data_IF_942073196102
#
_entry.id   IF_942073196102
#
_cell.length_a   1.000
_cell.length_b   1.000
_cell.length_c   1.000
_cell.angle_alpha   90.00
_cell.angle_beta   90.00
_cell.angle_gamma   90.00
#
_symmetry.space_group_name_H-M   'P 1'
#
loop_
_entity.id
_entity.type
_entity.pdbx_description
1 polymer ?
#
# COMPACT_ATOMS: atom_id res chain seq x y z
N UNK A 1 -29.85 23.19 -7.69
CA UNK A 1 -28.91 22.66 -7.44
C UNK A 1 -28.32 24.13 -6.42
N UNK A 2 -28.32 25.01 -6.79
CA UNK A 2 -28.31 26.46 -5.83
C UNK A 2 -29.22 26.49 -5.02
N UNK A 3 -30.31 26.51 -5.31
CA UNK A 3 -31.77 26.24 -4.84
C UNK A 3 -31.69 25.45 -3.44
N UNK A 4 -31.46 24.10 -3.74
CA UNK A 4 -31.39 22.71 -2.45
C UNK A 4 -30.51 23.11 -1.51
N UNK A 5 -29.16 23.35 -1.95
CA UNK A 5 -28.25 23.35 -1.06
C UNK A 5 -28.45 24.48 -0.10
N UNK A 6 -29.23 25.85 -0.61
CA UNK A 6 -29.88 27.04 0.12
C UNK A 6 -30.69 26.39 1.36
N UNK A 7 -31.74 25.35 0.71
CA UNK A 7 -32.83 25.12 1.60
C UNK A 7 -32.26 24.57 2.80
N UNK A 8 -31.41 23.54 2.10
CA UNK A 8 -30.70 22.47 3.06
C UNK A 8 -29.69 23.21 4.54
N UNK A 9 -29.09 24.65 4.04
CA UNK A 9 -28.47 25.05 4.98
C UNK A 9 -29.20 26.04 5.61
N UNK A 10 -30.35 26.44 5.33
CA UNK A 10 -31.22 27.66 6.17
C UNK A 10 -31.87 26.11 7.22
N UNK A 11 -32.46 24.76 6.83
CA UNK A 11 -33.06 23.91 7.39
C UNK A 11 -32.31 23.40 8.65
N UNK A 12 -31.12 23.18 8.57
CA UNK A 12 -29.77 22.59 9.14
C UNK A 12 -28.81 23.95 9.57
N UNK A 13 -29.31 24.54 10.00
CA UNK A 13 -28.09 26.24 10.10
C UNK A 13 -27.21 25.68 11.19
N UNK A 14 -27.38 24.64 12.42
CA UNK A 14 -26.07 23.86 12.95
C UNK A 14 -25.69 23.19 12.50
N UNK A 15 -24.55 22.41 12.35
CA UNK A 15 -24.07 21.32 11.98
C UNK A 15 -23.33 20.82 13.27
N UNK A 16 -23.12 19.98 13.71
CA UNK A 16 -21.97 19.48 15.09
C UNK A 16 -21.02 19.20 14.07
N UNK A 17 -19.60 19.91 14.89
CA UNK A 17 -18.42 20.12 15.08
C UNK A 17 -18.06 18.12 15.16
N UNK A 18 -17.83 17.65 14.57
CA UNK A 18 -16.57 16.41 15.26
C UNK A 18 -15.23 16.89 16.04
N UNK A 19 -14.83 18.14 15.96
CA UNK A 19 -13.39 19.09 15.86
C UNK A 19 -14.02 19.87 17.24
N UNK A 20 -13.27 19.60 18.34
CA UNK A 20 -13.50 20.49 19.59
C UNK A 20 -13.12 21.97 19.08
N UNK A 21 -13.30 22.99 20.13
CA UNK A 21 -12.83 24.49 19.24
C UNK A 21 -11.64 24.49 19.90
N UNK A 22 -11.20 23.48 20.86
CA UNK A 22 -9.52 23.22 21.33
C UNK A 22 -8.79 23.08 19.80
N UNK A 23 -8.84 21.64 19.06
CA UNK A 23 -8.33 20.94 18.40
C UNK A 23 -8.51 22.11 16.49
N UNK A 24 -10.02 22.62 16.69
CA UNK A 24 -9.85 24.22 16.10
C UNK A 24 -9.01 25.03 15.89
N UNK A 25 -8.73 25.21 16.86
CA UNK A 25 -7.30 26.27 17.05
C UNK A 25 -5.87 25.70 17.43
N UNK A 26 -5.57 24.78 17.28
CA UNK A 26 -4.25 24.22 17.16
C UNK A 26 -4.35 23.62 15.82
N UNK A 27 -5.46 23.65 14.70
CA UNK A 27 -5.15 23.54 13.37
C UNK A 27 -5.80 24.31 12.67
N UNK A 28 -6.03 25.91 13.25
CA UNK A 28 -6.28 26.95 12.01
C UNK A 28 -7.35 26.86 11.65
N UNK A 29 -8.43 25.92 12.02
CA UNK A 29 -9.57 25.72 10.82
C UNK A 29 -10.70 26.26 11.57
N UNK A 30 -12.15 27.33 10.78
CA UNK A 30 -12.92 27.48 10.83
C UNK A 30 -14.10 26.56 11.21
N UNK A 31 -14.91 26.33 11.85
CA UNK A 31 -16.28 25.65 12.52
C UNK A 31 -16.80 25.22 11.11
N UNK A 32 -17.19 23.90 10.95
CA UNK A 32 -17.95 23.07 10.04
C UNK A 32 -19.04 23.54 9.25
N UNK A 33 -20.20 24.52 10.30
CA UNK A 33 -21.19 25.25 9.61
C UNK A 33 -20.46 26.20 8.81
N UNK A 34 -20.16 26.92 8.97
CA UNK A 34 -19.26 27.77 8.67
C UNK A 34 -18.97 27.57 7.39
N UNK A 35 -17.58 25.94 7.13
CA UNK A 35 -17.51 25.47 6.09
C UNK A 35 -18.53 25.44 5.14
N UNK A 36 -19.35 24.79 5.49
CA UNK A 36 -20.04 24.34 4.80
C UNK A 36 -21.44 25.76 4.13
N UNK A 37 -21.00 26.08 4.46
CA UNK A 37 -22.10 27.77 4.09
C UNK A 37 -21.29 28.76 3.14
N UNK A 38 -19.67 28.50 3.71
CA UNK A 38 -18.94 29.67 3.14
C UNK A 38 -18.39 28.71 1.46
N UNK A 39 -18.38 27.62 1.85
CA UNK A 39 -17.95 26.79 0.15
C UNK A 39 -19.41 26.81 -0.84
N UNK A 40 -20.60 27.04 -0.23
CA UNK A 40 -22.08 26.92 -1.19
C UNK A 40 -22.27 28.55 -1.65
N UNK A 41 -21.77 29.53 -0.67
CA UNK A 41 -22.54 31.13 -0.55
C UNK A 41 -21.55 31.86 0.39
N UNK A 42 -19.91 31.63 -0.64
CA UNK A 42 -18.96 32.59 -0.50
C UNK A 42 -19.43 34.26 -0.10
N UNK A 43 -19.17 34.89 1.20
CA UNK A 43 -19.36 35.84 1.30
C UNK A 43 -17.94 36.31 0.75
N UNK A 44 -16.81 36.23 0.65
CA UNK A 44 -15.66 36.88 -0.31
C UNK A 44 -14.92 35.73 -0.33
N UNK A 45 -14.03 35.96 -1.35
CA UNK A 45 -12.79 35.21 -1.93
C UNK A 45 -11.95 34.90 -0.62
N UNK A 46 -11.78 35.20 0.31
CA UNK A 46 -11.23 34.15 1.72
C UNK A 46 -11.66 33.93 2.39
N UNK A 47 -12.97 33.75 2.17
CA UNK A 47 -13.84 33.80 3.24
C UNK A 47 -13.96 31.44 2.53
N UNK A 48 -13.83 32.17 1.39
CA UNK A 48 -13.72 30.46 0.67
C UNK A 48 -12.93 29.60 0.45
N UNK A 49 -11.58 30.30 0.88
CA UNK A 49 -10.49 29.80 0.75
C UNK A 49 -10.32 29.10 2.57
N UNK A 50 -10.63 29.95 3.30
CA UNK A 50 -10.78 29.33 4.54
C UNK A 50 -11.74 27.73 4.58
N UNK A 51 -12.51 27.83 4.27
CA UNK A 51 -14.15 26.64 3.67
C UNK A 51 -13.31 25.91 2.66
N UNK A 52 -13.22 25.78 2.15
CA UNK A 52 -12.27 25.05 1.23
C UNK A 52 -11.11 24.40 2.04
N UNK A 53 -10.06 24.86 2.80
CA UNK A 53 -9.14 24.81 3.52
C UNK A 53 -9.49 23.57 4.93
N UNK A 54 -10.59 23.92 5.66
CA UNK A 54 -11.18 23.59 6.46
C UNK A 54 -12.26 22.09 5.60
N UNK A 55 -12.60 21.96 4.69
CA UNK A 55 -13.41 20.37 3.86
C UNK A 55 -12.16 19.84 3.66
N UNK A 56 -10.95 20.73 2.77
CA UNK A 56 -9.71 19.92 2.33
C UNK A 56 -9.37 18.53 3.71
N UNK A 57 -8.97 19.50 4.79
CA UNK A 57 -8.38 19.20 6.11
C UNK A 57 -9.59 17.93 6.37
N UNK A 58 -10.48 18.37 6.60
CA UNK A 58 -11.78 17.22 6.86
C UNK A 58 -11.72 15.80 6.09
N UNK A 59 -11.03 16.01 4.60
CA UNK A 59 -11.46 14.92 3.56
C UNK A 59 -9.60 14.22 3.66
N UNK A 60 -9.24 14.93 4.30
CA UNK A 60 -7.61 14.19 4.48
C UNK A 60 -7.89 13.65 5.97
N UNK A 61 -8.53 14.09 7.46
CA UNK A 61 -8.54 13.55 8.46
C UNK A 61 -8.91 12.32 8.17
N UNK A 62 -10.39 12.21 7.47
CA UNK A 62 -10.72 11.25 6.99
C UNK A 62 -10.66 9.72 6.61
N UNK A 63 -9.65 10.25 5.48
CA UNK A 63 -8.31 9.34 5.17
C UNK A 63 -7.47 8.98 6.06
N UNK A 64 -7.06 9.94 6.56
CA UNK A 64 -6.38 9.14 7.64
C UNK A 64 -6.79 7.75 8.55
N UNK A 65 -7.99 8.86 9.38
CA UNK A 65 -8.56 7.74 9.96
C UNK A 65 -8.91 6.48 9.99
N UNK A 66 -9.57 6.15 8.71
CA UNK A 66 -9.61 5.38 8.09
C UNK A 66 -8.38 4.19 7.96
N UNK A 67 -7.36 4.42 7.19
CA UNK A 67 -6.07 4.05 6.92
C UNK A 67 -5.74 3.41 8.50
N UNK A 68 -5.70 4.24 9.78
CA UNK A 68 -5.32 3.98 11.09
C UNK A 68 -6.20 2.81 11.57
N UNK A 69 -7.64 3.07 11.32
CA UNK A 69 -8.87 1.89 11.89
C UNK A 69 -8.49 0.52 10.92
N UNK A 70 -8.30 0.70 9.92
CA UNK A 70 -7.85 -0.46 8.92
C UNK A 70 -6.77 -1.21 9.30
N UNK A 71 -5.95 -0.03 9.94
CA UNK A 71 -4.25 -0.64 9.53
C UNK A 71 -3.92 -1.63 11.25
N UNK A 72 -5.06 -1.80 11.96
CA UNK A 72 -5.55 -2.12 13.09
C UNK A 72 -5.27 -3.47 13.88
N UNK A 73 -5.50 -4.00 12.60
CA UNK A 73 -5.13 -5.93 12.65
C UNK A 73 -4.01 -5.72 12.35
N UNK A 74 -2.98 -5.86 13.35
CA UNK A 74 -1.80 -6.81 13.67
C UNK A 74 -1.91 -8.11 13.78
N UNK A 75 -2.03 -8.59 12.64
CA UNK A 75 -2.50 -10.18 12.10
C UNK A 75 -1.62 -10.89 12.76
N UNK A 76 -1.34 -11.82 13.38
CA UNK A 76 -0.31 -12.45 13.83
C UNK A 76 0.22 -13.21 12.58
N UNK A 77 1.39 -13.04 12.44
CA UNK A 77 2.23 -13.43 11.41
C UNK A 77 3.28 -14.98 11.94
N UNK A 78 3.57 -15.27 10.18
CA UNK A 78 4.87 -16.43 11.02
C UNK A 78 6.37 -15.59 10.97
N UNK A 79 7.08 -15.81 12.06
CA UNK A 79 8.33 -15.21 11.83
C UNK A 79 9.03 -15.86 11.28
N UNK A 80 10.04 -15.99 9.64
CA UNK A 80 10.89 -16.94 8.76
C UNK A 80 12.14 -16.27 9.53
N UNK A 81 12.90 -17.10 9.48
CA UNK A 81 14.87 -17.00 9.58
C UNK A 81 15.07 -16.09 8.33
N UNK A 82 14.50 -16.36 7.25
CA UNK A 82 14.80 -15.54 6.06
C UNK A 82 16.82 -15.31 6.22
N UNK A 83 17.34 -16.22 6.23
CA UNK A 83 18.86 -16.07 6.52
C UNK A 83 20.04 -14.78 5.82
N UNK A 84 20.39 -14.59 6.00
CA UNK A 84 21.06 -13.43 5.01
C UNK A 84 21.98 -14.06 3.57
N UNK A 85 22.87 -15.27 4.42
CA UNK A 85 23.61 -16.40 3.52
C UNK A 85 22.58 -16.98 2.45
N UNK A 86 21.03 -17.52 2.63
CA UNK A 86 20.51 -17.80 1.48
C UNK A 86 20.04 -16.49 0.41
N UNK A 87 20.04 -15.32 0.99
CA UNK A 87 19.94 -14.25 -0.02
C UNK A 87 21.08 -14.16 -0.60
N UNK A 88 22.47 -14.27 -0.84
CA UNK A 88 24.23 -14.25 -1.07
C UNK A 88 23.68 -15.10 -1.91
N UNK A 89 22.91 -16.80 -1.59
CA UNK A 89 22.99 -17.99 -2.16
C UNK A 89 22.38 -17.61 -3.62
N UNK A 90 21.08 -16.70 -3.49
CA UNK A 90 20.20 -15.66 -4.57
C UNK A 90 20.46 -15.29 -5.22
N UNK A 91 21.27 -14.58 -4.98
CA UNK A 91 22.38 -13.05 -5.58
C UNK A 91 23.18 -13.85 -6.84
N UNK A 92 23.83 -14.81 -5.97
CA UNK A 92 24.95 -16.11 -6.93
C UNK A 92 24.19 -16.24 -8.36
N UNK A 93 23.07 -16.41 -8.59
CA UNK A 93 22.29 -17.19 -9.59
C UNK A 93 22.02 -16.20 -10.75
N UNK A 94 22.12 -14.95 -9.88
CA UNK A 94 21.16 -13.51 -10.91
C UNK A 94 22.48 -13.49 -12.14
N UNK A 95 21.98 -12.67 -13.26
CA UNK A 95 22.85 -12.53 -14.17
C UNK A 95 23.42 -11.35 -14.15
N UNK A 96 23.12 -10.81 -13.04
CA UNK A 96 23.29 -9.01 -12.70
C UNK A 96 23.88 -9.20 -11.33
N UNK A 97 24.05 -8.25 -10.56
CA UNK A 97 24.30 -7.47 -8.71
C UNK A 97 23.14 -7.08 -9.15
N UNK A 98 22.72 -7.00 -7.25
CA UNK A 98 21.97 -5.99 -6.70
C UNK A 98 22.32 -4.99 -6.60
N UNK A 99 21.30 -3.54 -7.11
CA UNK A 99 21.71 -2.15 -6.64
C UNK A 99 21.41 -2.09 -5.66
N UNK A 100 22.28 -1.09 -5.30
CA UNK A 100 21.91 -1.08 -3.54
C UNK A 100 20.19 -0.23 -3.49
N UNK A 101 20.03 -0.07 -4.07
CA UNK A 101 18.46 0.24 -3.61
C UNK A 101 17.32 -1.04 -3.69
N UNK A 102 17.98 -2.35 -4.86
CA UNK A 102 17.34 -2.97 -4.78
C UNK A 102 17.71 -4.25 -3.34
N UNK A 103 19.34 -4.06 -2.92
CA UNK A 103 19.58 -4.44 -1.57
C UNK A 103 18.54 -4.08 -0.35
N UNK A 104 18.88 -2.61 -0.18
CA UNK A 104 18.07 -1.76 0.71
C UNK A 104 16.75 -2.52 0.71
N UNK A 105 16.15 -2.19 -0.27
CA UNK A 105 14.83 -2.86 -0.55
C UNK A 105 14.29 -4.42 0.25
N UNK A 106 15.29 -5.47 -0.41
CA UNK A 106 15.47 -6.65 0.46
C UNK A 106 15.35 -6.97 1.78
N UNK A 107 16.91 -5.70 2.41
CA UNK A 107 16.80 -6.12 3.44
C UNK A 107 15.74 -5.70 4.90
N UNK A 108 15.19 -4.36 4.21
CA UNK A 108 13.46 -4.15 4.46
C UNK A 108 12.32 -5.55 4.50
N UNK A 109 12.57 -5.98 3.67
CA UNK A 109 11.76 -7.01 3.48
C UNK A 109 11.79 -8.45 4.40
N UNK A 110 13.18 -8.57 4.50
CA UNK A 110 14.00 -9.92 5.71
C UNK A 110 13.54 -9.38 6.84
N UNK A 111 13.39 -7.92 7.10
CA UNK A 111 13.62 -7.42 8.38
C UNK A 111 11.65 -7.69 9.08
N UNK A 112 10.75 -7.37 7.75
CA UNK A 112 9.27 -7.55 8.04
C UNK A 112 9.33 -9.19 7.90
N UNK A 113 9.88 -10.14 7.26
CA UNK A 113 9.59 -11.42 7.15
C UNK A 113 10.29 -12.29 8.42
N UNK A 114 11.00 -11.44 9.40
CA UNK A 114 11.43 -11.96 10.92
C UNK A 114 10.86 -11.78 11.58
N UNK A 115 9.62 -10.81 11.69
CA UNK A 115 8.22 -10.10 12.29
C UNK A 115 7.66 -11.18 12.83
N UNK A 116 7.00 -11.29 13.90
CA UNK A 116 5.90 -12.33 14.22
C UNK A 116 4.80 -11.33 13.89
N UNK A 117 4.48 -10.16 13.31
CA UNK A 117 3.54 -9.77 12.48
C UNK A 117 3.17 -9.93 10.81
N UNK A 118 2.18 -9.87 10.59
CA UNK A 118 2.16 -10.33 9.25
C UNK A 118 2.82 -9.07 8.15
N UNK A 119 3.35 -9.42 7.56
CA UNK A 119 4.13 -8.12 6.23
C UNK A 119 3.34 -7.82 5.15
N UNK A 120 2.98 -6.27 5.47
CA UNK A 120 2.07 -5.71 4.43
C UNK A 120 2.85 -4.55 3.70
N UNK A 121 3.60 -4.51 2.98
CA UNK A 121 4.63 -3.88 2.51
C UNK A 121 4.29 -3.54 1.08
N UNK A 122 4.69 -2.46 0.17
CA UNK A 122 4.45 -1.89 -1.30
C UNK A 122 5.79 -1.91 -1.57
N UNK A 123 6.25 -2.75 -2.75
CA UNK A 123 7.40 -2.46 -3.17
C UNK A 123 7.41 -1.51 -4.43
N UNK A 124 7.71 -0.33 -4.59
CA UNK A 124 8.06 0.42 -5.66
C UNK A 124 8.65 0.72 -6.11
N UNK A 125 8.87 1.42 -7.45
CA UNK A 125 10.46 1.66 -8.36
C UNK A 125 9.51 1.58 -9.95
N UNK A 126 10.61 2.30 -10.63
CA UNK A 126 9.80 2.43 -12.34
C UNK A 126 9.99 0.84 -13.07
N UNK A 127 9.36 1.08 -14.18
CA UNK A 127 9.64 -0.11 -15.02
C UNK A 127 10.99 -0.46 -15.40
N UNK A 128 11.54 -1.75 -15.16
CA UNK A 128 12.81 -2.01 -15.17
C UNK A 128 13.87 -1.84 -13.96
N UNK A 129 13.20 -1.09 -13.22
CA UNK A 129 14.42 -1.45 -11.94
C UNK A 129 14.61 -2.61 -10.77
N UNK A 130 14.02 -3.72 -11.90
CA UNK A 130 14.56 -5.20 -10.87
C UNK A 130 13.25 -5.43 -9.64
N UNK A 131 12.70 -4.97 -9.74
CA UNK A 131 11.53 -5.15 -8.64
C UNK A 131 11.21 -6.83 -8.73
N UNK A 132 10.79 -7.34 -9.88
CA UNK A 132 10.94 -8.87 -10.16
C UNK A 132 11.80 -9.59 -9.58
N UNK A 133 13.25 -9.24 -9.19
CA UNK A 133 14.35 -9.85 -8.92
C UNK A 133 14.14 -9.96 -7.15
N UNK A 134 14.11 -8.56 -6.62
CA UNK A 134 14.00 -8.68 -5.41
C UNK A 134 12.35 -9.08 -4.53
N UNK A 135 11.31 -9.68 -5.77
CA UNK A 135 10.71 -10.26 -5.44
C UNK A 135 10.79 -11.47 -5.53
N UNK A 136 11.10 -12.54 -6.60
CA UNK A 136 11.89 -13.61 -6.05
C UNK A 136 12.89 -13.65 -5.34
N UNK A 137 13.61 -13.18 -4.41
CA UNK A 137 14.08 -13.07 -3.92
C UNK A 137 13.48 -13.36 -2.12
N UNK A 138 12.45 -12.67 -2.02
CA UNK A 138 11.50 -12.83 -0.78
C UNK A 138 11.04 -14.29 -0.91
N UNK A 139 10.29 -14.77 -2.28
CA UNK A 139 9.49 -15.88 -2.42
C UNK A 139 10.37 -17.08 -1.75
N UNK A 140 12.00 -17.14 -2.71
CA UNK A 140 13.13 -17.64 -2.30
C UNK A 140 13.16 -17.96 -0.95
N UNK A 141 13.54 -16.84 -0.16
CA UNK A 141 14.15 -16.88 1.43
C UNK A 141 12.57 -17.93 2.44
N UNK A 142 11.18 -17.41 1.97
CA UNK A 142 10.41 -18.16 2.42
C UNK A 142 10.04 -19.88 2.07
N UNK A 143 10.47 -20.18 0.72
CA UNK A 143 10.93 -21.45 0.68
C UNK A 143 11.87 -22.06 1.26
N UNK A 144 12.48 -21.86 1.34
CA UNK A 144 14.13 -21.92 2.53
C UNK A 144 14.03 -22.01 3.64
N UNK A 145 12.95 -21.42 4.20
CA UNK A 145 12.07 -21.42 5.32
C UNK A 145 11.46 -22.87 5.62
N UNK A 146 11.14 -23.58 4.03
CA UNK A 146 10.21 -24.48 4.58
C UNK A 146 8.57 -24.18 4.31
N UNK A 147 8.21 -22.83 3.73
CA UNK A 147 7.24 -21.96 3.37
C UNK A 147 6.65 -22.41 1.61
N UNK A 148 5.76 -22.73 1.00
CA UNK A 148 5.26 -21.74 -0.48
C UNK A 148 4.78 -20.21 -0.40
N UNK A 149 5.60 -19.80 -1.63
CA UNK A 149 4.78 -18.28 -2.10
C UNK A 149 4.10 -18.10 -3.15
N UNK A 150 3.58 -17.54 -3.25
CA UNK A 150 2.60 -17.40 -4.65
C UNK A 150 2.59 -15.91 -5.10
N UNK A 151 3.04 -15.59 -6.61
CA UNK A 151 3.36 -14.05 -7.03
C UNK A 151 1.50 -14.13 -8.03
N UNK A 152 0.93 -13.26 -7.58
CA UNK A 152 -0.25 -12.88 -8.80
C UNK A 152 0.01 -11.73 -9.33
N UNK A 153 -0.13 -12.11 -10.58
CA UNK A 153 -0.53 -11.27 -11.74
C UNK A 153 -1.94 -10.55 -12.59
N UNK A 154 -1.93 -9.68 -13.19
CA UNK A 154 -3.27 -9.15 -13.44
C UNK A 154 -3.99 -9.93 -14.66
N UNK A 155 -2.77 -10.29 -15.91
CA UNK A 155 -3.25 -10.87 -16.64
C UNK A 155 -2.17 -12.30 -17.00
N UNK A 156 -2.78 -13.17 -17.89
CA UNK A 156 -1.84 -14.28 -18.24
C UNK A 156 -0.28 -14.30 -18.68
N UNK A 157 -0.63 -12.99 -19.54
CA UNK A 157 0.65 -12.36 -20.39
C UNK A 157 1.95 -11.95 -19.22
N UNK A 158 1.11 -11.35 -18.15
CA UNK A 158 2.01 -11.06 -17.30
C UNK A 158 2.55 -12.53 -16.53
N UNK A 159 1.62 -13.60 -15.83
CA UNK A 159 1.82 -14.28 -15.22
C UNK A 159 2.76 -15.09 -15.89
N UNK A 160 2.86 -15.21 -17.19
CA UNK A 160 3.67 -16.01 -18.00
C UNK A 160 5.39 -15.53 -18.07
N UNK A 161 5.10 -14.36 -18.16
CA UNK A 161 6.67 -13.24 -17.97
C UNK A 161 6.90 -13.93 -16.55
N UNK A 162 6.29 -13.52 -15.54
CA UNK A 162 6.44 -13.81 -14.60
C UNK A 162 7.48 -14.98 -14.37
N UNK A 163 6.51 -15.92 -14.71
CA UNK A 163 7.08 -17.29 -14.75
C UNK A 163 8.37 -18.18 -14.95
N UNK A 164 8.19 -17.26 -16.85
CA UNK A 164 10.15 -17.81 -17.24
C UNK A 164 10.67 -17.01 -16.72
N UNK A 165 11.05 -15.93 -15.99
CA UNK A 165 11.61 -15.39 -15.08
C UNK A 165 12.05 -15.79 -13.96
N UNK A 166 11.10 -16.20 -13.18
CA UNK A 166 11.32 -16.82 -11.82
C UNK A 166 11.65 -18.41 -12.48
N UNK A 167 11.52 -18.99 -12.74
CA UNK A 167 12.17 -20.39 -13.40
C UNK A 167 13.60 -20.25 -13.47
N UNK A 168 14.00 -19.47 -14.45
CA UNK A 168 15.37 -18.77 -14.29
C UNK A 168 16.31 -18.67 -13.09
N UNK A 169 15.49 -17.97 -12.09
CA UNK A 169 16.66 -17.82 -11.01
C UNK A 169 16.30 -18.50 -9.90
N UNK A 170 14.99 -19.34 -9.94
CA UNK A 170 14.73 -20.24 -8.73
C UNK A 170 15.57 -21.90 -9.35
N UNK A 171 15.23 -22.50 -10.22
CA UNK A 171 14.92 -23.67 -10.30
C UNK A 171 16.87 -24.02 -10.44
N UNK A 172 17.60 -23.22 -10.79
CA UNK A 172 18.80 -23.27 -10.16
C UNK A 172 19.30 -23.82 -8.89
N UNK A 173 18.21 -23.22 -8.00
CA UNK A 173 18.46 -23.01 -6.44
C UNK A 173 17.66 -24.17 -5.64
N UNK A 174 16.93 -25.32 -6.68
CA UNK A 174 16.17 -26.38 -6.43
C UNK A 174 14.77 -26.22 -6.00
N UNK A 175 14.51 -24.68 -6.65
CA UNK A 175 12.64 -24.37 -6.07
C UNK A 175 12.33 -24.41 -7.46
N UNK A 176 11.21 -25.73 -7.20
CA UNK A 176 9.81 -25.90 -8.15
C UNK A 176 9.11 -24.65 -8.54
N UNK A 177 8.91 -23.92 -9.37
CA UNK A 177 8.01 -23.08 -9.87
C UNK A 177 6.80 -23.81 -10.71
N UNK A 178 5.73 -23.39 -10.35
CA UNK A 178 4.46 -23.41 -11.46
C UNK A 178 4.00 -22.46 -11.48
N UNK A 179 2.82 -22.54 -12.74
CA UNK A 179 2.15 -21.17 -13.69
C UNK A 179 0.57 -22.09 -13.27
N UNK A 180 -0.52 -21.29 -12.91
CA UNK A 180 -1.73 -21.40 -12.41
C UNK A 180 -2.04 -20.43 -13.19
N UNK A 181 -3.28 -20.55 -14.50
CA UNK A 181 -3.63 -19.67 -15.41
C UNK A 181 -5.35 -20.65 -15.86
N UNK A 182 -6.19 -19.50 -16.42
CA UNK A 182 -7.37 -19.89 -16.27
C UNK A 182 -7.15 -21.03 -17.92
N UNK A 183 -6.51 -20.30 -18.43
CA UNK A 183 -5.69 -21.53 -20.02
C UNK A 183 -5.45 -22.88 -19.75
N UNK A 184 -5.20 -23.24 -18.54
CA UNK A 184 -4.41 -24.63 -18.44
C UNK A 184 -6.33 -25.67 -18.34
N UNK A 185 -5.69 -26.70 -18.86
CA UNK A 185 -6.29 -27.70 -18.74
C UNK A 185 -6.73 -28.26 -17.22
N UNK A 186 -8.01 -29.09 -17.06
CA UNK A 186 -8.21 -29.09 -15.30
C UNK A 186 -7.20 -30.12 -14.69
N UNK A 187 -6.28 -30.77 -16.08
CA UNK A 187 -4.93 -31.95 -15.38
C UNK A 187 -3.96 -31.03 -15.17
N UNK A 188 -3.84 -29.91 -15.76
CA UNK A 188 -2.09 -29.03 -15.58
C UNK A 188 -2.62 -28.62 -14.66
#
# INVERSE_FOLDING_TARGET
MRRCALAVLEAFPEVEDYLTSRQRGERNVIPLAQALREAHLPSDLETLELALGRLKFDEYLFLELRVLLAGEHHLLGKAFRALDDDMHVFESTLPFTFTNAQRRAILEIVRDMRDDKQMARLLQGDVGSGKTAVAACALYLATRDGFQGALMAPTEILARQHYYSFQKYLEPLGVRVELLIGALSARE
#
